data_IF_688454012539
#
_entry.id   IF_688454012539
#
_cell.length_a   1.000
_cell.length_b   1.000
_cell.length_c   1.000
_cell.angle_alpha   90.00
_cell.angle_beta   90.00
_cell.angle_gamma   90.00
#
_symmetry.space_group_name_H-M   'P 1'
#
loop_
_entity.id
_entity.type
_entity.pdbx_description
1 polymer ?
#
# COMPACT_ATOMS: atom_id res chain seq x y z
N UNK A 1 2.32 32.97 31.69
CA UNK A 1 2.67 31.66 31.00
C UNK A 1 1.67 31.08 30.30
N UNK A 2 2.03 30.48 29.11
CA UNK A 2 0.60 29.88 28.20
C UNK A 2 1.54 28.61 26.90
N UNK A 3 0.34 27.78 26.79
CA UNK A 3 1.42 26.61 25.90
C UNK A 3 2.03 27.32 24.98
N UNK A 4 2.30 28.12 24.07
CA UNK A 4 2.98 28.57 23.07
C UNK A 4 4.26 29.00 23.42
N UNK A 5 4.41 29.86 24.94
CA UNK A 5 5.68 30.64 25.47
C UNK A 5 6.26 29.67 25.76
N UNK A 6 5.60 28.70 26.67
CA UNK A 6 6.39 27.31 27.50
C UNK A 6 6.95 26.66 26.11
N UNK A 7 6.28 26.26 24.93
CA UNK A 7 7.03 25.20 23.99
C UNK A 7 7.85 26.30 23.51
N UNK A 8 8.25 27.33 22.77
CA UNK A 8 8.88 28.21 22.54
C UNK A 8 10.08 28.06 23.15
N UNK A 9 10.10 28.43 24.35
CA UNK A 9 10.88 28.46 25.32
C UNK A 9 11.97 26.93 25.52
N UNK A 10 11.01 25.96 25.45
CA UNK A 10 11.71 24.38 25.62
C UNK A 10 12.06 23.89 24.15
N UNK A 11 11.55 24.22 22.88
CA UNK A 11 11.91 23.50 21.85
C UNK A 11 12.45 24.58 20.73
N UNK A 12 12.23 25.94 21.35
CA UNK A 12 12.36 26.80 19.80
C UNK A 12 10.83 26.53 18.91
N UNK A 13 11.20 27.42 17.61
CA UNK A 13 10.36 27.48 16.39
C UNK A 13 10.42 26.23 15.81
N UNK A 14 8.89 25.67 15.85
CA UNK A 14 8.97 24.16 15.16
C UNK A 14 9.08 24.42 13.34
N UNK A 15 8.84 25.63 13.34
CA UNK A 15 8.80 25.54 11.86
C UNK A 15 10.41 26.62 11.29
N UNK A 16 10.89 26.46 12.12
CA UNK A 16 12.18 27.46 11.64
C UNK A 16 12.89 26.32 10.50
N UNK A 17 12.76 25.28 10.42
CA UNK A 17 13.51 24.30 9.67
C UNK A 17 12.17 23.55 8.47
N UNK A 18 11.05 24.11 8.71
CA UNK A 18 9.90 23.19 7.58
C UNK A 18 9.90 23.47 6.86
N UNK A 19 9.83 22.42 5.53
CA UNK A 19 10.29 22.30 4.00
C UNK A 19 8.76 21.83 3.63
N UNK A 20 8.35 23.74 3.65
CA UNK A 20 6.62 23.33 3.06
C UNK A 20 6.25 24.03 1.62
N UNK A 21 5.51 23.51 1.00
CA UNK A 21 4.74 22.11 0.98
C UNK A 21 5.35 20.70 1.17
N UNK A 22 5.31 19.91 1.98
CA UNK A 22 5.74 18.89 1.54
C UNK A 22 5.06 18.07 0.63
N UNK A 23 4.02 18.50 0.43
CA UNK A 23 3.24 17.96 -0.79
C UNK A 23 2.68 18.73 -1.72
N UNK A 24 3.37 18.74 -3.03
CA UNK A 24 2.93 19.82 -4.15
C UNK A 24 2.00 20.05 -4.52
N UNK A 25 1.00 20.86 -4.43
CA UNK A 25 -0.53 20.93 -5.27
C UNK A 25 -1.07 20.20 -6.31
N UNK A 26 -0.03 20.05 -7.24
CA UNK A 26 -0.16 18.95 -8.47
C UNK A 26 0.08 17.77 -8.11
N UNK A 27 0.30 17.13 -7.46
CA UNK A 27 1.04 15.90 -7.12
C UNK A 27 0.38 14.56 -7.57
N UNK A 28 1.09 13.62 -9.04
CA UNK A 28 0.65 12.93 -9.67
C UNK A 28 0.91 11.29 -9.30
N UNK A 29 0.51 11.17 -9.19
CA UNK A 29 1.22 9.25 -8.95
C UNK A 29 1.66 8.87 -10.25
N UNK A 30 3.00 8.32 -10.05
CA UNK A 30 3.28 7.79 -11.80
C UNK A 30 2.32 6.15 -11.93
N UNK A 31 3.00 5.76 -13.10
CA UNK A 31 1.98 4.72 -13.66
C UNK A 31 2.35 3.85 -12.76
N UNK A 32 1.43 2.75 -12.17
CA UNK A 32 1.80 1.53 -11.35
C UNK A 32 0.90 0.56 -12.10
N UNK A 33 1.77 -1.02 -11.77
CA UNK A 33 0.75 -1.78 -12.63
C UNK A 33 0.15 -2.47 -11.08
N UNK A 34 -0.62 -3.36 -11.18
CA UNK A 34 -1.05 -4.60 -10.23
C UNK A 34 -0.05 -5.09 -9.20
N UNK A 35 0.36 -5.56 -8.13
CA UNK A 35 1.17 -5.84 -7.45
C UNK A 35 1.37 -7.59 -6.99
N UNK A 36 1.32 -7.86 -8.74
CA UNK A 36 1.29 -9.35 -8.70
C UNK A 36 1.18 -9.99 -10.20
N UNK A 37 1.70 -11.08 -10.42
CA UNK A 37 1.77 -11.59 -11.82
C UNK A 37 0.51 -11.19 -12.49
N UNK A 38 0.91 -11.30 -13.95
CA UNK A 38 -0.16 -11.74 -15.02
C UNK A 38 -1.13 -13.22 -15.22
N UNK A 39 -2.40 -13.06 -15.20
CA UNK A 39 -2.88 -14.33 -15.12
C UNK A 39 -2.99 -14.99 -14.07
N UNK A 40 -2.53 -14.39 -12.93
CA UNK A 40 -3.08 -14.64 -11.61
C UNK A 40 -4.29 -14.50 -10.85
N UNK A 41 -4.91 -15.23 -10.74
CA UNK A 41 -6.64 -14.68 -10.05
C UNK A 41 -5.99 -14.45 -8.44
N UNK A 42 -6.15 -13.11 -8.03
CA UNK A 42 -6.20 -11.99 -6.33
C UNK A 42 -7.18 -12.31 -6.24
N UNK A 43 -7.49 -11.81 -4.62
CA UNK A 43 -9.04 -11.25 -4.44
C UNK A 43 -8.72 -9.70 -3.31
N UNK A 44 -9.43 -8.73 -3.93
CA UNK A 44 -9.50 -7.64 -3.26
C UNK A 44 -10.63 -7.53 -1.74
N UNK A 45 -9.59 -7.99 -0.96
CA UNK A 45 -9.86 -8.20 0.30
C UNK A 45 -10.21 -7.06 1.26
N UNK A 46 -9.73 -5.66 1.17
CA UNK A 46 -9.67 -4.98 1.83
C UNK A 46 -9.64 -3.12 1.08
N UNK A 47 -11.08 -2.77 1.32
CA UNK A 47 -10.87 -1.06 0.61
C UNK A 47 -10.09 -0.52 1.27
N UNK A 48 -9.92 1.48 0.90
CA UNK A 48 -9.32 1.85 1.55
C UNK A 48 -8.96 1.82 3.04
N UNK A 49 -8.31 1.80 3.81
CA UNK A 49 -7.67 2.09 5.37
C UNK A 49 -6.59 2.03 5.38
N UNK A 50 -6.22 2.29 6.99
CA UNK A 50 -4.78 3.04 7.87
C UNK A 50 -3.67 2.36 7.46
N UNK A 51 -2.91 2.87 6.70
CA UNK A 51 -1.27 2.45 6.10
C UNK A 51 -0.41 1.79 6.54
N UNK A 52 -0.41 1.36 7.96
CA UNK A 52 0.09 0.81 8.83
C UNK A 52 -0.68 0.50 10.05
N UNK A 53 -1.77 1.25 10.85
CA UNK A 53 -2.69 1.02 11.69
C UNK A 53 -3.56 2.15 12.06
N UNK A 54 -4.29 2.06 12.66
CA UNK A 54 -5.38 2.45 13.26
C UNK A 54 -4.85 3.70 13.24
N UNK A 55 -5.52 5.52 12.76
CA UNK A 55 -4.89 6.87 13.04
C UNK A 55 -3.89 7.42 12.18
N UNK A 56 -3.43 6.35 11.19
CA UNK A 56 -2.55 6.83 9.83
C UNK A 56 -3.78 7.33 8.49
N UNK A 57 -3.11 8.20 7.41
CA UNK A 57 -4.32 8.05 6.62
C UNK A 57 -4.52 6.81 5.86
N UNK A 58 -6.24 6.22 5.12
CA UNK A 58 -6.49 6.14 4.49
C UNK A 58 -6.17 5.53 3.16
N UNK A 59 -4.20 5.06 3.32
CA UNK A 59 -3.62 4.83 2.04
C UNK A 59 -3.05 3.37 1.84
N UNK A 60 -4.03 2.82 2.23
CA UNK A 60 -4.11 1.08 2.19
C UNK A 60 -4.94 0.32 1.40
N UNK A 61 -4.75 -0.76 0.74
CA UNK A 61 -5.90 -1.42 -0.10
C UNK A 61 -5.36 -3.00 0.52
N UNK A 62 -5.72 -3.84 0.31
CA UNK A 62 -5.43 -5.25 0.44
C UNK A 62 -5.91 -6.22 -0.58
N UNK A 63 -5.55 -7.33 -0.73
CA UNK A 63 -5.06 -8.04 -1.67
C UNK A 63 -4.97 -9.71 -0.98
N UNK A 64 -5.68 -10.64 -1.03
CA UNK A 64 -5.44 -12.28 -0.73
C UNK A 64 -4.49 -12.37 -2.17
N UNK A 65 -3.38 -13.33 -1.80
CA UNK A 65 -3.27 -14.18 -3.06
C UNK A 65 -3.82 -15.35 -3.58
N UNK A 66 -3.68 -16.19 -4.77
CA UNK A 66 -5.11 -16.95 -5.21
C UNK A 66 -4.74 -18.38 -4.07
N UNK A 67 -5.46 -18.97 -3.69
CA UNK A 67 -5.90 -19.76 -2.99
C UNK A 67 -4.60 -20.91 -2.90
N UNK A 68 -3.67 -21.12 -2.00
CA UNK A 68 -2.83 -21.89 -2.14
C UNK A 68 -3.26 -23.46 -1.65
N UNK A 69 -2.56 -24.72 -1.90
CA UNK A 69 -3.07 -26.09 -1.89
C UNK A 69 -3.27 -26.37 -0.68
N UNK A 70 -4.67 -27.28 -0.73
CA UNK A 70 -5.84 -27.41 0.79
C UNK A 70 -4.44 -27.86 1.89
N UNK A 71 -3.29 -28.19 1.57
CA UNK A 71 -2.56 -29.20 2.59
C UNK A 71 -2.11 -28.24 3.28
N UNK A 72 -1.18 -26.72 2.76
CA UNK A 72 -0.66 -25.94 3.04
C UNK A 72 -1.54 -25.21 4.04
N UNK A 73 -3.05 -25.09 4.05
CA UNK A 73 -3.52 -24.31 4.88
C UNK A 73 -4.03 -25.13 6.01
N UNK A 74 -4.03 -26.37 5.57
CA UNK A 74 -4.04 -27.18 6.76
C UNK A 74 -3.06 -27.50 7.77
N UNK A 75 -1.92 -27.20 7.47
CA UNK A 75 -0.16 -27.24 8.32
C UNK A 75 -0.24 -25.92 8.93
N UNK A 76 -0.72 -25.03 7.91
CA UNK A 76 0.01 -23.52 8.60
C UNK A 76 -1.19 -22.62 9.02
N UNK A 77 -2.29 -23.20 8.68
CA UNK A 77 -3.63 -22.60 9.15
C UNK A 77 -4.10 -21.16 8.22
N UNK A 78 -5.05 -20.07 8.57
CA UNK A 78 -5.07 -19.05 8.09
C UNK A 78 -3.56 -17.81 7.65
N UNK A 79 -2.86 -18.18 8.30
CA UNK A 79 -1.44 -17.55 8.01
C UNK A 79 -0.33 -18.23 7.84
N UNK A 80 -0.11 -18.34 6.73
CA UNK A 80 0.63 -18.81 5.44
C UNK A 80 1.56 -18.21 5.01
N UNK A 81 2.80 -19.03 4.50
CA UNK A 81 3.92 -18.46 3.71
C UNK A 81 3.21 -18.79 2.15
N UNK A 82 2.59 -17.65 1.53
CA UNK A 82 2.71 -17.68 0.13
C UNK A 82 2.87 -18.49 -0.75
N UNK A 83 2.91 -19.59 -1.83
CA UNK A 83 3.65 -19.95 -2.93
C UNK A 83 3.61 -18.79 -3.87
N UNK A 84 2.57 -17.97 -4.05
CA UNK A 84 2.84 -17.26 -5.15
C UNK A 84 3.45 -15.48 -4.44
N UNK A 85 3.77 -14.70 -5.68
CA UNK A 85 5.36 -13.29 -5.24
C UNK A 85 3.94 -12.57 -5.77
N UNK A 86 4.29 -11.23 -4.65
CA UNK A 86 4.11 -9.74 -4.87
C UNK A 86 5.48 -9.51 -5.72
N UNK A 87 4.80 -8.32 -6.88
CA UNK A 87 5.82 -7.90 -7.72
C UNK A 87 6.04 -6.34 -7.68
N UNK A 88 6.51 -6.15 -8.73
CA UNK A 88 7.16 -4.60 -8.74
C UNK A 88 6.02 -4.02 -9.06
N UNK A 89 5.78 -2.70 -8.91
CA UNK A 89 4.34 -2.27 -9.72
C UNK A 89 4.82 -0.92 -10.36
N UNK A 90 6.36 -0.89 -10.47
CA UNK A 90 7.53 0.36 -11.10
C UNK A 90 8.68 -0.53 -11.16
N UNK A 91 9.16 0.73 -11.86
CA UNK A 91 11.07 0.44 -11.59
C UNK A 91 10.95 1.19 -10.66
N UNK A 92 12.39 0.59 -9.99
CA UNK A 92 12.90 1.81 -8.43
C UNK A 92 13.62 1.21 -7.89
N UNK A 93 14.23 1.31 -6.84
CA UNK A 93 14.98 0.72 -6.15
C UNK A 93 14.30 0.26 -4.66
N UNK A 94 14.67 -1.09 -3.98
CA UNK A 94 14.27 -1.07 -2.77
C UNK A 94 15.03 -0.50 -1.77
N UNK A 95 14.25 0.76 -1.36
CA UNK A 95 15.12 1.24 -0.05
C UNK A 95 14.86 0.21 1.40
N UNK A 96 14.08 0.01 1.70
CA UNK A 96 14.30 -0.70 3.01
C UNK A 96 13.29 -2.59 2.89
N UNK A 97 13.95 -3.43 2.94
CA UNK A 97 13.63 -4.78 2.99
C UNK A 97 13.50 -5.62 4.78
N UNK A 98 12.68 -5.76 5.41
CA UNK A 98 12.72 -6.13 6.60
C UNK A 98 11.40 -6.07 7.53
N UNK A 99 11.11 -6.69 8.07
CA UNK A 99 10.65 -6.88 8.99
C UNK A 99 8.84 -6.65 8.65
N UNK A 100 8.49 -7.81 7.88
CA UNK A 100 7.02 -7.82 7.18
C UNK A 100 7.39 -7.04 5.62
N UNK A 101 8.20 -5.61 5.97
CA UNK A 101 7.99 -4.74 4.43
C UNK A 101 8.90 -5.02 3.34
N UNK A 102 8.67 -4.27 2.48
CA UNK A 102 9.70 -4.07 1.25
C UNK A 102 9.20 -2.57 0.92
N UNK A 103 10.07 -1.83 0.66
CA UNK A 103 9.55 -0.24 0.55
C UNK A 103 10.46 0.00 -1.12
N UNK A 104 9.70 0.57 -1.96
CA UNK A 104 10.18 0.80 -3.14
C UNK A 104 10.39 2.22 -3.40
N UNK A 105 11.13 2.67 -3.29
CA UNK A 105 11.42 4.25 -4.08
C UNK A 105 11.66 3.57 -5.65
N UNK A 106 10.51 5.02 -5.92
CA UNK A 106 10.51 5.42 -7.21
C UNK A 106 11.51 6.42 -7.77
N UNK A 107 11.81 7.12 -6.88
CA UNK A 107 12.94 8.07 -7.66
C UNK A 107 14.44 7.47 -7.74
N UNK A 108 14.70 6.73 -7.06
CA UNK A 108 15.89 5.91 -6.98
C UNK A 108 16.97 6.55 -6.18
N UNK A 109 16.89 7.69 -5.64
CA UNK A 109 18.09 7.90 -4.32
C UNK A 109 18.14 6.63 -3.55
N UNK A 110 17.09 5.78 -2.98
CA UNK A 110 17.00 4.96 -2.13
C UNK A 110 16.49 4.98 -1.24
N UNK A 111 16.01 6.85 -0.80
CA UNK A 111 15.32 7.28 0.59
C UNK A 111 13.87 7.02 0.75
N UNK A 112 13.19 6.11 1.46
CA UNK A 112 12.26 6.09 1.98
C UNK A 112 11.17 7.27 2.19
N UNK A 113 11.57 8.42 2.61
CA UNK A 113 11.64 9.78 2.74
C UNK A 113 11.62 10.57 1.64
N UNK A 114 11.98 10.41 0.27
CA UNK A 114 11.47 11.26 -0.70
C UNK A 114 11.08 10.76 -1.53
N UNK A 115 10.75 11.41 -2.98
CA UNK A 115 9.42 10.88 -3.76
C UNK A 115 8.61 10.38 -3.57
N UNK A 116 8.10 9.30 -4.23
CA UNK A 116 6.97 8.67 -4.37
C UNK A 116 7.32 7.25 -3.87
N UNK A 117 7.31 6.29 -2.70
CA UNK A 117 7.40 5.33 -2.12
C UNK A 117 6.61 4.59 -2.16
N UNK A 118 6.08 2.55 -2.87
CA UNK A 118 5.29 1.94 -2.52
C UNK A 118 5.93 1.26 -1.58
N UNK A 119 4.40 0.93 -0.76
CA UNK A 119 5.30 -0.07 0.48
C UNK A 119 4.11 -1.12 0.35
N UNK A 120 4.87 -2.46 0.53
CA UNK A 120 3.92 -3.81 0.51
C UNK A 120 4.58 -4.09 1.97
N UNK A 121 3.16 -4.88 2.28
CA UNK A 121 3.54 -5.22 4.11
C UNK A 121 2.82 -6.55 4.12
N UNK A 122 3.48 -7.06 5.17
CA UNK A 122 2.91 -8.78 5.12
C UNK A 122 3.80 -9.00 4.40
N UNK A 123 4.74 -9.33 4.21
CA UNK A 123 5.98 -9.78 3.36
C UNK A 123 6.70 -10.84 4.24
N UNK A 124 6.93 -12.31 4.25
CA UNK A 124 7.60 -13.38 4.54
C UNK A 124 9.23 -12.88 4.57
N UNK A 125 9.97 -13.79 5.08
CA UNK A 125 10.79 -13.52 5.11
C UNK A 125 11.62 -14.19 4.10
N UNK A 126 11.52 -15.68 4.08
CA UNK A 126 11.32 -16.19 2.65
C UNK A 126 11.42 -16.00 1.73
N UNK A 127 12.41 -15.68 0.98
CA UNK A 127 12.71 -15.27 -0.49
C UNK A 127 12.63 -13.63 -0.77
N UNK A 128 12.49 -13.13 0.63
CA UNK A 128 11.97 -11.56 -0.01
C UNK A 128 13.56 -10.96 -0.81
N UNK A 129 13.12 -9.72 -1.06
CA UNK A 129 14.45 -9.37 -1.91
C UNK A 129 14.66 -8.15 -0.92
N UNK A 130 16.48 -7.80 -1.21
CA UNK A 130 17.21 -7.48 -0.58
C UNK A 130 17.05 -5.65 -0.74
N UNK A 131 17.17 -4.95 0.35
CA UNK A 131 17.40 -3.82 0.18
C UNK A 131 18.62 -3.60 -0.46
N UNK A 132 18.62 -1.68 -1.70
CA UNK A 132 19.27 -1.61 -2.51
C UNK A 132 19.04 -2.28 -4.02
N UNK A 133 18.51 -3.32 -3.72
CA UNK A 133 18.14 -3.98 -5.25
C UNK A 133 17.81 -3.12 -6.10
N UNK A 134 18.05 -2.66 -7.67
CA UNK A 134 17.48 -2.08 -8.14
C UNK A 134 16.26 -3.12 -9.00
N UNK A 135 14.79 -2.89 -9.13
CA UNK A 135 13.89 -3.28 -9.78
C UNK A 135 13.29 -3.04 -11.04
N UNK A 136 12.70 -3.99 -11.71
CA UNK A 136 11.97 -3.40 -12.92
C UNK A 136 10.57 -3.98 -12.48
N UNK A 137 9.60 -3.13 -13.19
CA UNK A 137 8.25 -3.48 -13.01
C UNK A 137 7.81 -4.94 -13.43
N UNK A 138 7.31 -5.54 -12.65
CA UNK A 138 6.57 -6.75 -12.94
C UNK A 138 7.76 -8.03 -11.86
N UNK A 139 9.06 -7.41 -11.44
CA UNK A 139 9.65 -8.22 -11.13
C UNK A 139 9.56 -9.11 -9.63
N UNK A 140 10.01 -9.96 -9.25
CA UNK A 140 9.32 -10.87 -7.99
C UNK A 140 10.23 -9.91 -6.78
N UNK A 141 8.98 -9.79 -5.41
CA UNK A 141 9.87 -9.05 -3.99
C UNK A 141 9.68 -10.01 -3.34
N UNK A 142 8.67 -10.65 -2.88
CA UNK A 142 8.99 -11.57 -1.74
C UNK A 142 7.53 -12.23 -1.86
N UNK A 143 7.02 -13.19 -0.95
CA UNK A 143 5.97 -14.25 -0.91
C UNK A 143 4.87 -13.08 0.38
N UNK A 144 3.73 -12.94 0.25
CA UNK A 144 2.21 -12.70 1.00
C UNK A 144 2.50 -13.77 2.59
N UNK A 145 2.45 -13.26 3.45
CA UNK A 145 2.18 -13.70 4.80
C UNK A 145 1.62 -12.87 5.81
N UNK A 146 1.87 -12.77 7.27
CA UNK A 146 1.13 -12.17 8.67
C UNK A 146 2.11 -11.31 9.03
N UNK A 147 3.81 -11.57 8.16
CA UNK A 147 4.86 -10.81 9.45
C UNK A 147 4.38 -9.28 9.23
N UNK A 148 4.99 -8.60 10.40
CA UNK A 148 5.10 -6.97 10.18
C UNK A 148 4.18 -6.11 10.61
N UNK A 149 3.14 -7.06 11.38
CA UNK A 149 1.70 -6.18 12.16
C UNK A 149 0.91 -7.34 12.73
N UNK A 150 -0.06 -6.62 12.59
CA UNK A 150 -1.53 -7.40 13.06
C UNK A 150 -1.93 -7.91 12.04
N UNK A 151 -2.48 -9.37 11.51
CA UNK A 151 -2.78 -9.70 10.87
C UNK A 151 -3.79 -10.82 11.02
N UNK A 152 -5.11 -10.96 10.20
CA UNK A 152 -6.19 -12.34 10.53
C UNK A 152 -6.35 -12.83 9.26
N UNK A 153 -4.92 -13.06 8.38
CA UNK A 153 -5.04 -13.99 7.42
C UNK A 153 -3.75 -13.82 6.50
N UNK A 154 -3.02 -14.57 5.68
CA UNK A 154 -2.60 -14.16 4.40
C UNK A 154 -2.96 -13.23 3.32
N UNK A 155 -2.11 -12.20 3.22
CA UNK A 155 -2.66 -11.09 2.33
C UNK A 155 -1.30 -10.11 2.05
N UNK A 156 -1.20 -9.53 1.00
CA UNK A 156 -0.37 -8.15 0.43
C UNK A 156 -1.32 -6.99 1.12
N UNK A 157 -0.67 -6.30 2.00
CA UNK A 157 -1.51 -4.97 2.73
C UNK A 157 -0.33 -3.96 1.86
N UNK A 158 -0.91 -3.34 0.70
CA UNK A 158 -0.36 -2.29 -0.19
C UNK A 158 -0.53 -0.97 0.04
N UNK A 159 0.38 0.04 -0.01
CA UNK A 159 0.23 1.29 -0.23
C UNK A 159 0.83 2.26 -0.41
N UNK A 160 1.15 3.58 -0.43
CA UNK A 160 1.55 4.52 -1.05
C UNK A 160 2.03 5.46 0.12
N UNK A 161 3.60 6.67 0.05
CA UNK A 161 3.93 7.47 0.51
C UNK A 161 4.14 8.68 -0.62
N UNK A 162 4.27 9.56 -0.33
CA UNK A 162 5.47 11.17 -1.16
C UNK A 162 6.05 11.86 0.37
N UNK A 163 7.43 11.76 0.40
CA UNK A 163 8.15 12.48 0.61
C UNK A 163 7.50 12.14 2.09
N UNK A 164 7.58 10.67 2.77
CA UNK A 164 7.76 10.78 3.60
C UNK A 164 6.16 10.46 4.66
N UNK A 165 5.17 10.92 4.07
CA UNK A 165 3.68 11.16 3.96
C UNK A 165 3.04 9.87 3.48
N UNK A 166 1.90 9.55 4.30
CA UNK A 166 1.04 8.51 3.55
C UNK A 166 -0.21 9.53 2.60
N UNK A 167 -0.40 9.37 1.28
CA UNK A 167 -0.79 9.92 0.34
C UNK A 167 -2.08 9.09 0.66
N UNK A 168 -3.17 9.16 0.87
CA UNK A 168 -4.69 8.24 0.95
C UNK A 168 -5.22 8.10 -0.23
N UNK A 169 -5.47 6.94 -0.45
CA UNK A 169 -7.01 6.39 -1.61
C UNK A 169 -8.26 7.34 -1.13
N UNK A 170 -8.39 7.38 -0.56
CA UNK A 170 -9.59 9.11 -0.32
C UNK A 170 -9.50 10.14 0.51
N UNK A 171 -9.75 10.77 0.04
CA UNK A 171 -9.70 12.50 0.53
C UNK A 171 -11.08 12.90 0.90
N UNK A 172 -12.00 12.27 2.06
CA UNK A 172 -13.36 13.46 2.19
C UNK A 172 -12.79 14.21 2.37
N UNK A 173 -12.23 14.55 3.99
CA UNK A 173 -11.68 15.74 4.84
C UNK A 173 -10.09 15.86 4.18
N UNK A 174 -9.90 16.47 2.98
CA UNK A 174 -8.59 17.22 2.86
C UNK A 174 -8.36 18.22 3.70
N UNK A 175 -7.39 18.99 4.14
CA UNK A 175 -6.96 20.45 4.16
C UNK A 175 -7.28 21.19 3.25
N UNK A 176 -7.49 22.42 3.54
CA UNK A 176 -7.76 23.52 2.75
C UNK A 176 -6.50 23.36 1.62
N UNK A 177 -6.79 23.10 -0.20
CA UNK A 177 -5.52 23.32 -0.92
C UNK A 177 -4.97 22.23 -1.24
N UNK A 178 -5.36 20.88 -0.48
CA UNK A 178 -4.96 19.50 -0.56
C UNK A 178 -5.60 19.23 -1.49
N UNK A 179 -4.71 18.67 -2.34
CA UNK A 179 -5.31 17.40 -3.52
C UNK A 179 -4.59 16.10 -3.15
N UNK A 180 -5.49 15.50 -2.96
CA UNK A 180 -4.99 13.91 -2.84
C UNK A 180 -4.95 13.04 -4.62
N UNK A 181 -4.26 12.72 -5.19
CA UNK A 181 -4.07 12.41 -6.62
C UNK A 181 -4.87 10.92 -6.25
N UNK A 182 -5.73 9.83 -7.24
CA UNK A 182 -6.33 9.03 -7.02
C UNK A 182 -5.49 7.71 -7.08
N UNK A 183 -5.77 6.71 -6.17
CA UNK A 183 -4.88 6.06 -6.51
C UNK A 183 -5.24 4.81 -7.77
N UNK A 184 -4.47 4.44 -8.68
CA UNK A 184 -4.30 4.10 -9.86
C UNK A 184 -3.64 2.78 -9.87
N UNK A 185 -4.10 1.53 -10.03
CA UNK A 185 -3.08 0.35 -9.86
C UNK A 185 -3.89 -0.31 -11.50
N UNK A 186 -2.67 -0.31 -12.63
CA UNK A 186 -3.26 -0.66 -13.77
C UNK A 186 -4.06 0.37 -14.15
N UNK A 187 -4.95 -0.41 -14.78
CA UNK A 187 -6.56 0.39 -15.14
C UNK A 187 -7.46 0.64 -14.05
N UNK A 188 -6.79 0.21 -13.13
CA UNK A 188 -8.29 0.18 -11.45
C UNK A 188 -7.73 1.26 -11.41
N UNK A 189 -8.91 2.05 -10.76
CA UNK A 189 -8.75 3.08 -9.83
C UNK A 189 -9.35 2.53 -8.69
N UNK A 190 -9.11 2.87 -7.61
CA UNK A 190 -9.34 2.57 -6.17
C UNK A 190 -10.45 3.57 -5.42
N UNK A 191 -11.18 3.19 -5.27
CA UNK A 191 -12.10 4.05 -4.21
C UNK A 191 -12.84 3.17 -2.94
N UNK A 192 -12.72 4.06 -1.88
CA UNK A 192 -13.54 4.15 -0.68
C UNK A 192 -15.11 4.66 -0.07
N UNK A 193 -15.75 3.88 0.63
CA UNK A 193 -16.99 4.43 0.87
C UNK A 193 -16.40 5.52 2.32
N UNK A 194 -17.58 6.60 2.16
CA UNK A 194 -17.44 7.63 3.11
C UNK A 194 -17.56 7.01 4.40
N UNK A 195 -16.57 7.37 5.13
CA UNK A 195 -16.66 7.51 6.34
C UNK A 195 -16.50 5.66 7.06
N UNK A 196 -16.21 4.48 6.02
CA UNK A 196 -16.29 3.67 6.40
C UNK A 196 -14.96 2.76 5.91
N UNK A 197 -14.06 2.51 7.11
CA UNK A 197 -12.86 2.34 7.06
C UNK A 197 -13.03 0.30 6.36
N UNK A 198 -12.03 -0.15 5.02
CA UNK A 198 -11.56 -1.38 4.48
C UNK A 198 -12.83 -1.57 3.63
N UNK A 199 -14.09 -0.53 3.44
CA UNK A 199 -15.17 -0.80 2.74
C UNK A 199 -15.02 0.19 1.61
N UNK A 200 -14.97 -0.33 0.16
CA UNK A 200 -14.84 0.81 -0.77
C UNK A 200 -14.52 -0.71 -1.82
N UNK A 201 -14.38 0.14 -3.34
CA UNK A 201 -14.61 -0.71 -4.85
C UNK A 201 -13.68 -0.13 -5.35
N UNK A 202 -12.83 -0.75 -6.66
CA UNK A 202 -12.19 -0.61 -8.20
C UNK A 202 -12.87 -0.62 -9.05
N UNK A 203 -12.63 0.38 -9.41
CA UNK A 203 -13.09 0.57 -10.89
C UNK A 203 -12.29 0.22 -12.63
N UNK A 204 -12.29 -0.21 -13.57
CA UNK A 204 -11.91 0.14 -14.54
C UNK A 204 -12.60 0.55 -16.05
N UNK A 205 -12.61 1.16 -17.16
CA UNK A 205 -13.00 0.63 -18.44
C UNK A 205 -13.83 -0.59 -18.61
N UNK A 206 -14.88 -0.80 -19.07
CA UNK A 206 -15.67 -1.69 -19.77
C UNK A 206 -16.98 -2.39 -18.88
N UNK A 207 -17.16 -3.38 -19.61
CA UNK A 207 -18.01 -3.60 -18.43
C UNK A 207 -17.71 -5.07 -17.63
N UNK A 208 -16.56 -5.26 -17.54
CA UNK A 208 -16.14 -6.24 -16.75
C UNK A 208 -15.38 -5.47 -15.49
N UNK A 209 -16.02 -4.12 -15.27
CA UNK A 209 -14.92 -3.04 -14.85
C UNK A 209 -15.41 -2.67 -13.03
N UNK A 210 -15.69 -3.36 -12.30
CA UNK A 210 -16.25 -3.13 -10.80
C UNK A 210 -15.62 -4.41 -10.09
N UNK A 211 -14.74 -4.11 -8.99
CA UNK A 211 -15.22 -5.28 -8.07
C UNK A 211 -14.83 -4.24 -6.51
N UNK A 212 -15.83 -4.91 -6.03
CA UNK A 212 -15.79 -4.64 -4.54
C UNK A 212 -15.05 -5.41 -3.67
N UNK A 213 -14.45 -4.59 -2.37
CA UNK A 213 -13.73 -5.14 -1.43
C UNK A 213 -14.48 -5.96 -0.56
N UNK A 214 -13.87 -7.36 -0.36
CA UNK A 214 -14.85 -7.81 0.65
C UNK A 214 -14.06 -9.00 0.78
N UNK A 215 -14.14 -9.32 2.40
CA UNK A 215 -12.81 -10.57 2.85
C UNK A 215 -12.74 -11.86 2.26
N UNK A 216 -14.19 -12.22 2.48
CA UNK A 216 -14.18 -13.42 1.73
C UNK A 216 -13.76 -13.84 0.10
N UNK A 217 -13.26 -15.04 0.16
CA UNK A 217 -13.09 -15.43 -1.66
C UNK A 217 -14.42 -15.68 -2.03
N UNK A 218 -15.17 -16.34 -1.21
CA UNK A 218 -16.58 -17.21 -1.82
C UNK A 218 -17.16 -15.74 -2.62
N UNK A 219 -16.77 -14.46 -3.17
CA UNK A 219 -17.81 -13.26 -3.27
C UNK A 219 -16.85 -13.24 -4.62
N UNK A 220 -18.12 -13.53 -5.77
CA UNK A 220 -17.44 -13.11 -7.19
C UNK A 220 -17.08 -12.33 -7.79
N UNK A 221 -17.35 -10.73 -7.01
CA UNK A 221 -17.61 -9.31 -7.36
C UNK A 221 -16.09 -8.92 -6.58
N UNK A 222 -15.17 -9.97 -6.32
CA UNK A 222 -13.81 -9.37 -5.71
C UNK A 222 -12.49 -9.90 -5.98
N UNK A 223 -12.82 -10.73 -7.12
CA UNK A 223 -11.65 -11.28 -7.92
C UNK A 223 -10.91 -10.18 -8.79
N UNK A 224 -9.82 -10.26 -8.46
CA UNK A 224 -9.09 -9.14 -9.34
C UNK A 224 -7.61 -10.41 -10.22
N UNK A 225 -7.69 -9.44 -11.65
CA UNK A 225 -6.61 -10.02 -12.96
C UNK A 225 -6.25 -8.91 -13.56
N UNK A 226 -5.25 -8.71 -14.43
CA UNK A 226 -4.91 -8.34 -15.10
C UNK A 226 -6.20 -8.07 -16.32
#
# INVERSE_FOLDING_TARGET
TGFFQTYLSLFGDPFALAYEPLIPDNLAQPELILPFSQGEEWVYTGGPHGAYNSGSGWAAVDFAPPKPPDELVASQGECYISPYWVTAVADGVIARSGKGFILLDLDGDGSEHTGWVMVYLHIDDYERIEEGKRVQRGDELGHPSCQGGVSNGTHLHFSRRYNGEWIPVICETCAPGVSVPPMLLGEWTMVGYPNQEYQGYMTRPGEDGYRQAEQTRDYDFNTVMW
#
